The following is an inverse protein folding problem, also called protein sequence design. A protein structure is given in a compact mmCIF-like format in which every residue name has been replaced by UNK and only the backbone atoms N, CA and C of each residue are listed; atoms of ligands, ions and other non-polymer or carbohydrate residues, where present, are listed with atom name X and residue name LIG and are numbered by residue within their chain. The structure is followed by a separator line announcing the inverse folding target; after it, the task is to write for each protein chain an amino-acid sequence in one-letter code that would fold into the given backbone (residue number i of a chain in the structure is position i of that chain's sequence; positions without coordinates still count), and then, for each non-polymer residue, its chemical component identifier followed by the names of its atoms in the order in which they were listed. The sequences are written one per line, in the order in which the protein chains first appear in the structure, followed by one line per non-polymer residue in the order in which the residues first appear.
data_IF_578886836952
#
_entry.id   IF_578886836952
#
_cell.length_a   1.000
_cell.length_b   1.000
_cell.length_c   1.000
_cell.angle_alpha   90.00
_cell.angle_beta   90.00
_cell.angle_gamma   90.00
#
_symmetry.space_group_name_H-M   'P 1'
#
loop_
_entity.id
_entity.type
_entity.pdbx_description
1 polymer ?
#
# COMPACT_ATOMS: atom_id res chain seq x y z
N UNK A 1 -4.07 18.08 14.45
CA UNK A 1 -5.04 18.43 13.20
C UNK A 1 -5.86 16.89 13.73
N UNK A 2 -6.73 16.83 13.26
CA UNK A 2 -7.18 15.67 13.40
C UNK A 2 -7.12 14.19 11.97
N UNK A 3 -7.04 12.95 12.36
CA UNK A 3 -7.21 12.21 10.92
C UNK A 3 -7.84 12.74 9.96
N UNK A 4 -9.39 13.09 10.07
CA UNK A 4 -10.47 13.51 9.38
C UNK A 4 -10.16 14.68 8.42
N UNK A 5 -9.45 15.36 9.25
CA UNK A 5 -8.94 16.47 8.83
C UNK A 5 -7.90 16.91 7.76
N UNK A 6 -7.09 15.36 8.46
CA UNK A 6 -5.50 15.61 7.40
C UNK A 6 -6.22 14.84 5.98
N UNK A 7 -6.98 13.99 5.93
CA UNK A 7 -7.70 12.83 5.28
C UNK A 7 -8.61 14.14 4.11
N UNK A 8 -9.43 15.25 4.56
CA UNK A 8 -10.16 15.79 3.94
C UNK A 8 -8.92 17.02 3.30
N UNK A 9 -7.84 17.49 3.90
CA UNK A 9 -6.95 18.38 3.45
C UNK A 9 -6.08 17.68 2.20
N UNK A 10 -5.85 16.69 2.03
CA UNK A 10 -5.41 15.69 1.39
C UNK A 10 -5.69 15.94 -0.48
N UNK A 11 -4.83 16.51 -1.38
CA UNK A 11 -5.68 16.31 -2.03
C UNK A 11 -5.11 14.83 -3.45
N UNK A 12 -3.62 14.53 -3.39
CA UNK A 12 -3.52 13.09 -3.62
C UNK A 12 -3.18 12.11 -3.11
N UNK A 13 -3.54 11.17 -2.64
CA UNK A 13 -3.46 9.66 -1.74
C UNK A 13 -2.98 8.47 -2.56
N UNK A 14 -2.02 8.11 -2.01
CA UNK A 14 -1.58 6.54 -2.15
C UNK A 14 -2.15 5.74 -1.30
N UNK A 15 -2.57 4.44 -1.76
CA UNK A 15 -3.36 3.25 -0.84
C UNK A 15 -2.86 2.19 -0.73
N UNK A 16 -2.07 1.39 -0.06
CA UNK A 16 -1.01 0.77 -0.47
C UNK A 16 -1.97 -0.40 0.44
N UNK A 17 -2.01 -1.74 -0.79
CA UNK A 17 -3.15 -2.62 0.02
C UNK A 17 -2.11 -4.07 -0.27
N UNK A 18 -1.77 -4.69 0.91
CA UNK A 18 -1.05 -5.99 1.05
C UNK A 18 -1.71 -7.14 0.42
N UNK A 19 -0.81 -8.40 0.05
CA UNK A 19 -1.94 -9.45 -0.57
C UNK A 19 -3.09 -10.17 0.64
N UNK A 20 -2.41 -10.33 1.80
CA UNK A 20 -3.25 -10.78 3.16
C UNK A 20 -4.61 -10.37 3.09
N UNK A 21 -4.62 -8.91 2.80
CA UNK A 21 -5.68 -7.70 3.16
C UNK A 21 -7.00 -8.47 2.19
N UNK A 22 -6.66 -8.65 0.95
CA UNK A 22 -7.46 -8.92 -0.31
C UNK A 22 -7.84 -10.49 -1.09
N UNK A 23 -7.02 -11.55 0.06
CA UNK A 23 -6.80 -12.92 -0.97
C UNK A 23 -7.23 -13.73 -0.07
N UNK A 24 -7.52 -15.00 0.10
CA UNK A 24 -8.09 -16.14 0.95
C UNK A 24 -9.45 -15.74 1.29
N UNK A 25 -9.51 -15.80 2.60
CA UNK A 25 -11.09 -15.20 3.85
C UNK A 25 -11.11 -13.82 3.79
N UNK A 26 -9.80 -12.98 3.55
CA UNK A 26 -10.22 -11.53 3.26
C UNK A 26 -10.56 -11.25 1.40
N UNK A 27 -10.53 -11.76 0.38
CA UNK A 27 -11.08 -11.94 -0.69
C UNK A 27 -12.29 -10.51 -1.13
N UNK A 28 -13.19 -10.49 0.03
CA UNK A 28 -14.09 -9.35 -0.41
C UNK A 28 -13.88 -7.87 0.34
N UNK A 29 -12.48 -7.70 1.00
CA UNK A 29 -12.05 -6.35 1.35
C UNK A 29 -11.46 -5.55 0.37
N UNK A 30 -11.59 -5.89 -1.03
CA UNK A 30 -11.20 -5.54 -2.12
C UNK A 30 -12.45 -4.92 -2.28
N UNK A 31 -13.49 -4.90 -2.12
CA UNK A 31 -14.76 -3.98 -2.37
C UNK A 31 -14.65 -2.62 -1.35
N UNK A 32 -14.47 -3.42 -0.36
CA UNK A 32 -14.30 -2.23 0.77
C UNK A 32 -12.91 -1.55 0.48
N UNK A 33 -12.56 -1.09 0.08
CA UNK A 33 -10.84 -0.75 -0.39
C UNK A 33 -11.59 0.00 -1.47
N UNK A 34 -12.09 -0.64 -2.88
CA UNK A 34 -12.57 0.19 -3.65
C UNK A 34 -13.83 1.26 -3.33
N UNK A 35 -14.34 0.93 -2.60
CA UNK A 35 -15.85 1.78 -1.68
C UNK A 35 -14.33 2.83 -0.97
N UNK A 36 -13.67 2.59 -0.52
CA UNK A 36 -13.32 3.77 -0.06
C UNK A 36 -12.66 4.63 -1.23
N UNK A 37 -11.28 4.34 -2.28
CA UNK A 37 -11.19 4.73 -3.16
C UNK A 37 -11.91 5.85 -3.83
N UNK A 38 -13.72 5.72 -4.57
CA UNK A 38 -14.44 5.85 -5.35
C UNK A 38 -14.91 7.19 -4.26
N UNK A 39 -14.93 7.20 -3.19
CA UNK A 39 -15.48 7.91 -2.08
C UNK A 39 -14.57 9.04 -2.08
N UNK A 40 -13.33 8.77 -2.57
CA UNK A 40 -11.77 9.83 -2.22
C UNK A 40 -12.33 10.72 -3.72
N UNK A 41 -12.64 10.04 -4.33
CA UNK A 41 -12.13 9.90 -6.41
C UNK A 41 -13.68 10.72 -6.14
N UNK A 42 -14.56 10.81 -5.98
CA UNK A 42 -15.71 11.24 -6.18
C UNK A 42 -15.44 12.69 -5.40
N UNK A 43 -15.11 12.89 -4.51
CA UNK A 43 -14.54 13.87 -3.76
C UNK A 43 -13.62 15.46 -4.52
N UNK A 44 -13.34 14.86 -5.21
CA UNK A 44 -12.18 15.44 -6.04
C UNK A 44 -10.70 15.24 -6.09
N UNK A 45 -10.74 14.02 -5.49
CA UNK A 45 -9.27 13.58 -5.41
C UNK A 45 -8.44 12.71 -6.41
N UNK A 46 -7.32 12.84 -6.22
CA UNK A 46 -6.45 11.38 -7.30
C UNK A 46 -5.95 10.50 -6.19
N UNK A 47 -6.59 9.48 -6.55
CA UNK A 47 -5.84 8.31 -5.74
C UNK A 47 -5.67 7.60 -6.67
N UNK A 48 -4.11 6.43 -5.80
CA UNK A 48 -3.54 5.99 -6.67
C UNK A 48 -3.33 4.61 -5.52
N UNK A 49 -3.40 3.46 -6.35
CA UNK A 49 -3.52 2.25 -5.35
C UNK A 49 -2.23 1.59 -5.90
N UNK A 50 -1.38 1.26 -4.64
CA UNK A 50 -0.42 0.11 -4.78
C UNK A 50 -0.97 -1.34 -4.49
N UNK A 51 -1.22 -2.00 -5.07
CA UNK A 51 -1.62 -3.46 -5.10
C UNK A 51 -0.40 -4.89 -4.41
N UNK A 52 -0.65 -5.71 -3.78
CA UNK A 52 -0.14 -6.81 -3.78
C UNK A 52 -1.29 -7.78 -4.19
N UNK A 53 -0.78 -9.19 -4.26
CA UNK A 53 -1.37 -10.02 -3.84
C UNK A 53 -1.40 -10.79 -5.06
N UNK A 54 -0.95 -10.82 -6.50
CA UNK A 54 -0.91 -11.30 -7.65
C UNK A 54 -0.57 -12.72 -7.45
N UNK A 55 0.74 -13.09 -6.87
CA UNK A 55 0.88 -14.77 -6.59
C UNK A 55 0.13 -15.40 -5.62
N UNK A 56 -0.12 -14.81 -4.72
CA UNK A 56 -1.29 -15.09 -3.76
C UNK A 56 -2.53 -15.16 -4.44
N UNK A 57 -2.95 -14.57 -5.12
CA UNK A 57 -4.25 -14.92 -6.16
C UNK A 57 -4.56 -16.09 -7.35
N UNK A 58 -3.15 -16.27 -7.54
CA UNK A 58 -2.46 -17.34 -8.58
C UNK A 58 -2.73 -19.15 -7.92
N UNK A 59 -1.95 -18.73 -7.11
CA UNK A 59 -1.60 -20.13 -5.98
C UNK A 59 -2.97 -21.51 -6.36
N UNK A 60 -3.90 -20.15 -5.73
CA UNK A 60 -5.09 -21.54 -5.06
C UNK A 60 -5.36 -22.05 -6.43
N UNK A 61 -5.10 -21.44 -7.75
CA UNK A 61 -5.92 -21.52 -8.86
C UNK A 61 -5.00 -23.13 -9.99
N UNK A 62 -4.14 -23.05 -9.88
CA UNK A 62 -3.02 -23.98 -9.91
C UNK A 62 -2.74 -25.29 -9.22
N UNK A 63 -3.56 -25.04 -7.74
CA UNK A 63 -2.62 -26.32 -7.09
C UNK A 63 -1.35 -25.89 -6.53
N UNK A 64 -0.81 -24.88 -6.34
CA UNK A 64 0.77 -24.57 -6.15
C UNK A 64 0.79 -23.87 -5.22
N UNK A 65 1.99 -24.67 -3.78
CA UNK A 65 2.22 -23.98 -2.76
C UNK A 65 3.78 -23.01 -2.94
N UNK A 66 3.88 -21.99 -3.32
CA UNK A 66 5.32 -21.04 -3.14
C UNK A 66 5.83 -21.54 -2.54
N UNK A 67 6.95 -22.12 -2.65
CA UNK A 67 8.06 -22.04 -1.89
C UNK A 67 9.36 -20.74 -1.94
N UNK A 68 9.73 -19.91 -1.11
CA UNK A 68 10.24 -19.27 -1.23
C UNK A 68 11.66 -18.36 -1.78
N UNK A 69 12.34 -20.11 -1.97
CA UNK A 69 13.46 -20.01 -3.16
C UNK A 69 13.30 -20.35 -4.38
N UNK A 70 11.81 -20.76 -5.62
CA UNK A 70 11.71 -20.95 -5.91
C UNK A 70 11.49 -19.61 -6.97
N UNK A 71 12.56 -18.77 -7.52
CA UNK A 71 11.52 -17.68 -8.34
C UNK A 71 10.90 -18.35 -9.72
N UNK A 72 11.54 -18.81 -10.22
CA UNK A 72 10.69 -19.46 -11.51
C UNK A 72 9.25 -19.57 -11.39
N UNK A 73 9.02 -20.11 -10.55
CA UNK A 73 7.45 -20.46 -10.04
C UNK A 73 6.81 -19.11 -9.78
N UNK A 74 7.49 -18.40 -8.99
CA UNK A 74 7.03 -16.99 -7.83
C UNK A 74 6.74 -15.87 -9.67
N UNK A 75 7.50 -16.09 -10.26
CA UNK A 75 7.15 -15.15 -11.50
C UNK A 75 6.55 -16.06 -12.38
N UNK A 76 6.22 -16.88 -12.65
CA UNK A 76 4.79 -17.36 -13.32
C UNK A 76 3.46 -17.28 -12.39
N UNK A 77 3.52 -17.34 -11.50
CA UNK A 77 2.52 -16.95 -10.71
C UNK A 77 2.23 -15.86 -10.43
N UNK A 78 3.02 -14.84 -10.28
CA UNK A 78 2.72 -13.11 -10.68
C UNK A 78 2.25 -12.98 -11.73
N UNK A 79 2.80 -13.56 -13.08
CA UNK A 79 2.11 -13.59 -14.33
C UNK A 79 0.92 -14.05 -14.31
N UNK A 80 0.52 -15.01 -14.03
CA UNK A 80 -0.91 -15.65 -14.32
C UNK A 80 -1.83 -14.92 -13.02
N UNK A 81 -1.20 -14.53 -12.23
CA UNK A 81 -2.32 -13.59 -10.77
C UNK A 81 -2.53 -12.07 -11.09
N UNK A 82 -1.74 -11.88 -11.62
CA UNK A 82 -1.71 -9.97 -11.93
C UNK A 82 -2.98 -10.30 -12.76
N UNK A 83 -2.95 -10.75 -14.27
CA UNK A 83 -4.37 -10.31 -14.93
C UNK A 83 -5.81 -10.73 -14.15
N UNK A 84 -5.25 -11.81 -13.47
CA UNK A 84 -6.85 -11.49 -12.07
C UNK A 84 -6.92 -10.90 -11.57
N UNK A 85 -5.85 -10.38 -10.83
CA UNK A 85 -6.04 -8.94 -9.53
C UNK A 85 -6.61 -7.84 -10.30
N UNK A 86 -5.98 -7.67 -11.55
CA UNK A 86 -6.52 -6.40 -12.55
C UNK A 86 -8.12 -6.63 -12.89
N UNK A 87 -8.79 -7.84 -13.30
CA UNK A 87 -10.24 -8.26 -13.39
C UNK A 87 -11.07 -7.82 -12.02
N UNK A 88 -10.53 -8.28 -11.06
CA UNK A 88 -11.13 -7.96 -9.77
C UNK A 88 -11.28 -6.73 -9.34
N UNK A 89 -9.73 -5.67 -9.59
CA UNK A 89 -10.41 -3.99 -9.78
C UNK A 89 -11.02 -3.85 -10.26
N UNK A 90 -11.03 -4.21 -11.43
CA UNK A 90 -11.95 -3.91 -13.00
C UNK A 90 -13.35 -3.94 -12.43
N UNK A 91 -13.98 -4.99 -11.84
CA UNK A 91 -15.28 -5.23 -11.89
C UNK A 91 -15.88 -4.61 -10.24
N UNK A 92 -14.87 -4.03 -9.48
CA UNK A 92 -15.01 -3.71 -8.42
C UNK A 92 -14.94 -2.11 -8.56
N UNK A 93 -13.82 -1.16 -9.18
CA UNK A 93 -14.59 -0.05 -10.13
C UNK A 93 -15.29 0.49 -11.07
N UNK A 94 -15.94 -0.47 -11.53
CA UNK A 94 -17.09 -0.27 -12.72
C UNK A 94 -18.41 -0.31 -11.89
N UNK A 95 -18.30 -0.90 -10.45
CA UNK A 95 -19.80 -0.48 -9.63
C UNK A 95 -19.75 0.92 -9.42
N UNK A 96 -18.46 1.79 -9.43
CA UNK A 96 -18.87 2.80 -8.98
C UNK A 96 -18.48 3.89 -9.97
N UNK A 97 -18.17 3.36 -11.68
CA UNK A 97 -18.24 3.92 -13.04
C UNK A 97 -16.18 4.73 -13.24
N UNK A 98 -15.15 4.13 -12.32
CA UNK A 98 -14.18 4.54 -11.94
C UNK A 98 -13.18 3.32 -13.08
N UNK A 99 -12.86 3.83 -13.73
CA UNK A 99 -11.65 2.96 -14.79
C UNK A 99 -10.08 2.69 -14.27
N UNK A 100 -9.85 1.79 -14.15
CA UNK A 100 -8.56 0.97 -13.57
C UNK A 100 -7.30 1.03 -14.70
N UNK A 101 -5.90 1.98 -14.16
CA UNK A 101 -5.51 1.91 -15.15
C UNK A 101 -3.98 1.10 -14.88
N UNK A 102 -3.65 0.02 -15.41
CA UNK A 102 -2.33 -0.80 -14.45
C UNK A 102 -1.13 0.12 -15.05
N UNK A 103 -0.06 0.32 -14.30
CA UNK A 103 1.55 0.18 -14.49
C UNK A 103 2.40 -0.89 -13.13
N UNK A 104 2.90 -1.47 -14.21
CA UNK A 104 3.82 -2.74 -13.66
C UNK A 104 5.46 -1.90 -13.29
N UNK A 105 5.75 -1.72 -12.18
CA UNK A 105 7.63 -1.14 -11.61
C UNK A 105 8.23 -1.97 -11.03
N UNK A 106 9.54 -2.30 -11.39
CA UNK A 106 10.25 -2.63 -10.38
C UNK A 106 10.78 -1.56 -9.53
N UNK A 107 11.83 -2.04 -8.23
CA UNK A 107 12.16 -0.29 -7.43
C UNK A 107 13.11 -0.25 -8.22
N UNK A 108 13.76 -0.73 -8.81
CA UNK A 108 15.17 -0.44 -9.74
C UNK A 108 14.35 0.96 -10.76
N UNK A 109 13.44 0.75 -11.20
CA UNK A 109 12.94 1.58 -12.20
C UNK A 109 12.52 2.47 -11.74
N UNK A 110 12.36 3.24 -10.12
CA UNK A 110 12.48 4.04 -9.49
C UNK A 110 13.67 4.77 -8.99
N UNK A 111 14.72 3.76 -9.44
CA UNK A 111 16.22 3.95 -8.46
C UNK A 111 16.71 5.07 -10.29
N UNK A 112 16.11 4.61 -11.48
CA UNK A 112 16.69 4.63 -12.93
C UNK A 112 16.04 6.46 -13.03
N UNK A 113 17.12 7.42 -14.02
CA UNK A 113 16.24 8.64 -14.27
C UNK A 113 15.32 8.51 -15.31
N UNK A 114 15.70 7.73 -16.20
CA UNK A 114 14.48 7.39 -17.44
C UNK A 114 13.45 6.58 -17.03
N UNK A 115 13.30 5.57 -16.57
CA UNK A 115 12.30 4.72 -16.15
C UNK A 115 11.27 5.60 -15.53
N UNK A 116 11.56 6.15 -14.34
CA UNK A 116 11.55 7.03 -13.21
C UNK A 116 11.01 7.97 -13.83
N UNK A 117 11.36 8.95 -14.86
CA UNK A 117 10.83 9.70 -15.34
C UNK A 117 9.26 9.56 -16.37
N UNK A 118 9.72 8.30 -17.15
CA UNK A 118 7.97 7.79 -17.75
C UNK A 118 6.97 7.21 -16.98
N UNK A 119 7.64 6.80 -15.67
CA UNK A 119 6.40 6.19 -14.81
C UNK A 119 5.58 7.61 -14.22
N UNK A 120 6.39 8.61 -13.84
CA UNK A 120 5.89 9.81 -13.36
C UNK A 120 4.81 10.33 -14.21
N UNK A 121 5.81 10.42 -15.45
CA UNK A 121 4.55 10.74 -17.06
C UNK A 121 3.03 10.33 -17.31
N UNK A 122 3.81 9.08 -16.93
CA UNK A 122 1.99 7.71 -17.45
C UNK A 122 1.39 8.10 -16.13
N UNK A 123 1.49 8.23 -14.89
CA UNK A 123 0.78 8.33 -13.77
C UNK A 123 -0.11 9.67 -13.86
N UNK A 124 0.95 10.92 -13.78
CA UNK A 124 -0.01 11.89 -13.77
C UNK A 124 -0.89 11.86 -15.37
N UNK A 125 -0.89 11.67 -16.18
CA UNK A 125 -1.25 11.13 -17.13
C UNK A 125 -2.85 10.16 -17.17
N UNK A 126 -2.72 9.64 -16.65
CA UNK A 126 -4.11 8.14 -15.65
C UNK A 126 -4.47 9.71 -15.20
N UNK A 127 -4.35 10.06 -14.14
CA UNK A 127 -4.78 10.65 -13.35
C UNK A 127 -5.32 12.42 -13.65
N UNK A 128 -4.87 12.71 -15.12
CA UNK A 128 -5.53 14.05 -15.45
C UNK A 128 -6.62 13.27 -16.43
N UNK A 129 -6.51 11.70 -16.96
CA UNK A 129 -7.99 12.03 -17.63
C UNK A 129 -9.23 11.02 -16.66
N UNK A 130 -8.48 11.39 -15.54
CA UNK A 130 -10.04 10.36 -14.31
C UNK A 130 -9.55 9.07 -14.08
N UNK A 131 -8.38 8.06 -14.46
CA UNK A 131 -8.69 7.01 -14.37
C UNK A 131 -7.73 7.14 -13.23
N UNK A 132 -8.09 5.54 -12.47
CA UNK A 132 -7.52 4.84 -10.72
C UNK A 132 -6.28 4.04 -11.11
N UNK A 133 -5.09 4.82 -11.11
CA UNK A 133 -3.57 4.19 -11.43
C UNK A 133 -4.01 2.95 -9.80
N UNK A 134 -3.45 1.49 -10.58
CA UNK A 134 -3.46 0.41 -9.81
C UNK A 134 -1.95 -0.01 -10.25
N UNK A 135 -1.23 0.36 -9.31
CA UNK A 135 0.52 -0.10 -9.28
C UNK A 135 0.52 -0.99 -9.05
N UNK A 136 1.60 -1.92 -9.07
CA UNK A 136 2.17 -3.55 -8.41
C UNK A 136 3.53 -3.36 -8.44
N UNK A 137 4.31 -4.33 -8.03
CA UNK A 137 5.22 -4.62 -8.55
C UNK A 137 5.46 -5.72 -10.00
N UNK A 138 6.27 -5.77 -10.78
CA UNK A 138 6.83 -6.36 -11.83
C UNK A 138 7.42 -7.69 -11.66
N UNK A 139 6.94 -8.24 -10.73
CA UNK A 139 7.27 -9.60 -10.44
C UNK A 139 7.75 -11.14 -11.13
N UNK A 140 7.08 -10.42 -12.39
CA UNK A 140 7.33 -11.12 -13.71
C UNK A 140 9.04 -11.10 -13.87
N UNK A 141 9.23 -10.40 -13.67
CA UNK A 141 10.94 -9.72 -13.89
C UNK A 141 11.81 -9.14 -12.81
N UNK A 142 11.29 -10.17 -11.53
CA UNK A 142 12.01 -9.63 -10.40
C UNK A 142 13.25 -10.61 -10.45
N UNK A 143 14.15 -10.32 -9.59
CA UNK A 143 15.20 -10.76 -9.54
C UNK A 143 15.24 -10.98 -8.47
N UNK A 144 16.57 -12.49 -7.89
CA UNK A 144 16.75 -13.54 -6.48
C UNK A 144 16.82 -12.25 -5.20
N UNK A 145 17.58 -11.06 -5.65
CA UNK A 145 18.21 -9.94 -4.74
C UNK A 145 16.96 -9.10 -4.21
N UNK A 146 15.46 -8.96 -5.07
CA UNK A 146 14.48 -8.48 -5.10
C UNK A 146 13.51 -9.51 -4.13
N UNK A 147 13.25 -9.24 -2.82
CA UNK A 147 12.65 -10.24 -1.94
C UNK A 147 11.25 -9.95 -2.67
N UNK A 148 10.29 -11.10 -2.83
CA UNK A 148 8.84 -10.85 -3.48
C UNK A 148 7.90 -10.34 -2.25
N UNK A 149 7.50 -9.04 -2.70
CA UNK A 149 6.41 -8.73 -1.96
C UNK A 149 6.72 -7.20 -1.04
N UNK A 150 7.75 -6.50 -1.33
CA UNK A 150 8.07 -5.13 -0.73
C UNK A 150 7.05 -4.01 -1.33
N UNK A 151 6.09 -4.18 -1.84
CA UNK A 151 5.03 -3.26 -2.35
C UNK A 151 4.88 -1.81 -1.22
N UNK A 152 5.38 -2.23 0.14
CA UNK A 152 5.30 -1.46 1.23
C UNK A 152 6.13 -0.10 1.06
N UNK A 153 7.69 -0.60 0.99
CA UNK A 153 8.53 0.13 0.02
C UNK A 153 8.43 0.50 -1.37
N UNK A 154 7.88 -0.10 -2.54
CA UNK A 154 7.27 0.57 -3.72
C UNK A 154 6.29 1.61 -3.54
N UNK A 155 5.16 1.10 -1.92
CA UNK A 155 3.77 2.52 -1.84
C UNK A 155 4.71 3.86 -1.56
N UNK A 156 6.03 3.30 -0.54
CA UNK A 156 6.24 4.71 0.05
C UNK A 156 7.36 6.05 -1.56
N UNK A 157 7.97 4.86 -2.11
CA UNK A 157 8.78 5.44 -3.38
C UNK A 157 7.38 5.87 -4.21
N UNK A 158 6.52 5.19 -4.90
CA UNK A 158 5.47 5.85 -5.33
C UNK A 158 4.78 7.46 -5.04
N UNK A 159 4.81 7.02 -3.05
CA UNK A 159 3.83 8.49 -2.99
C UNK A 159 5.34 9.76 -3.24
N UNK A 160 5.98 9.59 -3.31
CA UNK A 160 7.07 10.25 -3.28
C UNK A 160 7.29 10.85 -4.98
N UNK A 161 7.06 10.01 -5.80
CA UNK A 161 7.48 9.71 -7.18
C UNK A 161 5.74 10.96 -7.39
N UNK A 162 4.84 10.65 -6.81
CA UNK A 162 3.88 10.90 -7.37
C UNK A 162 3.59 12.62 -6.90
N UNK A 163 3.85 12.95 -5.62
CA UNK A 163 3.84 14.04 -4.84
C UNK A 163 2.58 14.20 -4.10
N UNK A 164 2.43 13.43 -3.61
CA UNK A 164 1.32 12.72 -2.91
C UNK A 164 1.37 13.28 -1.21
N UNK A 165 0.39 13.84 -1.00
CA UNK A 165 -0.38 14.79 0.12
C UNK A 165 -0.34 13.51 1.69
N UNK A 166 -0.62 11.86 1.27
CA UNK A 166 -0.94 11.06 1.71
C UNK A 166 -0.79 9.78 1.14
N UNK A 167 0.00 8.73 2.55
CA UNK A 167 0.51 7.63 2.02
C UNK A 167 -0.65 7.08 3.42
N UNK A 168 -1.56 5.80 2.70
CA UNK A 168 -2.19 4.93 3.26
C UNK A 168 -1.67 3.65 3.31
N UNK A 169 -0.99 3.00 4.57
CA UNK A 169 -0.74 1.58 4.60
C UNK A 169 -1.62 0.85 5.12
N UNK A 170 -2.40 0.15 4.28
CA UNK A 170 -3.43 -1.16 4.91
C UNK A 170 -2.97 -2.42 5.62
N UNK A 171 -2.94 -2.82 6.47
CA UNK A 171 -2.57 -3.83 7.06
C UNK A 171 -3.25 -4.64 7.63
N UNK A 172 -3.02 -5.94 8.64
CA UNK A 172 -4.13 -6.70 9.41
C UNK A 172 -3.83 -6.10 10.64
N UNK A 173 -3.21 -5.11 11.51
CA UNK A 173 -3.18 -4.57 12.80
C UNK A 173 -3.85 -3.12 12.24
N UNK A 174 -4.05 -2.58 13.59
CA UNK A 174 -5.00 -1.28 13.80
C UNK A 174 -4.03 0.22 13.82
N UNK A 175 -3.25 -0.30 14.36
CA UNK A 175 -2.02 0.66 14.50
C UNK A 175 -0.70 0.36 15.10
N UNK A 176 0.17 1.03 15.31
CA UNK A 176 1.50 0.42 16.08
C UNK A 176 1.25 0.52 17.55
N UNK A 177 2.05 -0.69 18.32
CA UNK A 177 1.90 -0.85 19.69
C UNK A 177 3.45 -1.10 20.10
N UNK A 178 3.13 -0.48 21.34
CA UNK A 178 4.77 -0.57 21.98
C UNK A 178 5.07 -1.99 22.19
N UNK A 179 4.10 -2.83 22.55
CA UNK A 179 4.49 -4.32 22.65
C UNK A 179 3.70 -5.31 21.74
N UNK A 180 3.56 -6.24 21.58
CA UNK A 180 2.37 -7.24 20.65
C UNK A 180 1.03 -6.72 20.91
N UNK A 181 -0.08 -6.59 20.44
CA UNK A 181 -1.24 -6.41 20.71
C UNK A 181 -1.67 -7.66 21.52
N UNK A 182 -2.16 -7.12 22.71
CA UNK A 182 -2.80 -8.61 23.85
C UNK A 182 -2.06 -8.81 25.03
N UNK A 183 -0.73 -8.48 24.87
CA UNK A 183 0.33 -8.24 26.14
C UNK A 183 0.06 -7.18 27.08
N UNK A 184 0.54 -7.39 27.83
CA UNK A 184 0.33 -6.68 29.40
C UNK A 184 0.71 -5.43 29.37
N UNK A 185 0.44 -4.15 29.61
CA UNK A 185 0.99 -3.17 29.06
C UNK A 185 1.38 -2.76 27.59
N UNK A 186 1.37 -3.38 26.66
CA UNK A 186 0.87 -2.84 25.28
C UNK A 186 -0.10 -1.52 25.11
N UNK A 187 0.48 -0.81 24.86
CA UNK A 187 0.42 0.52 24.69
C UNK A 187 0.10 1.07 22.78
N UNK A 188 -1.09 1.43 22.52
CA UNK A 188 -1.64 2.14 21.23
C UNK A 188 -0.25 3.41 20.66
N UNK A 189 0.48 3.47 20.00
CA UNK A 189 1.36 4.55 19.20
C UNK A 189 0.29 5.23 18.44
N UNK A 190 -0.23 6.37 18.58
CA UNK A 190 -1.02 7.01 17.72
C UNK A 190 -0.22 8.25 17.06
N UNK A 191 0.96 8.78 17.29
CA UNK A 191 2.21 9.68 16.51
C UNK A 191 3.14 9.24 16.46
N UNK A 192 3.50 9.17 15.11
CA UNK A 192 5.38 8.76 15.11
C UNK A 192 6.31 10.15 15.08
N UNK A 193 6.80 10.99 15.64
CA UNK A 193 7.78 11.79 15.38
C UNK A 193 8.71 11.33 14.46
N UNK A 194 9.67 12.31 13.62
CA UNK A 194 10.96 11.78 13.19
C UNK A 194 11.80 12.03 14.05
N UNK A 195 11.72 12.67 15.31
CA UNK A 195 12.85 12.20 16.33
C UNK A 195 12.47 10.93 17.14
N UNK A 196 11.41 10.16 17.04
CA UNK A 196 11.41 8.85 18.25
C UNK A 196 11.87 7.77 17.67
N UNK A 197 12.49 7.50 18.55
CA UNK A 197 13.42 6.14 18.51
C UNK A 197 12.05 5.09 18.81
N UNK A 198 12.45 4.41 17.75
CA UNK A 198 11.43 2.72 17.45
C UNK A 198 11.94 1.73 17.28
N UNK A 199 13.32 1.62 17.53
CA UNK A 199 14.10 0.58 18.11
C UNK A 199 13.81 -0.61 19.28
N UNK A 200 13.06 -0.13 20.19
CA UNK A 200 12.39 -0.76 21.31
C UNK A 200 10.93 -1.31 20.91
N UNK A 201 10.15 -0.19 19.47
CA UNK A 201 9.05 -1.32 19.44
C UNK A 201 9.59 -3.32 19.20
N UNK A 202 8.44 -3.78 20.14
CA UNK A 202 8.83 -5.40 18.91
C UNK A 202 7.38 -5.68 18.37
N UNK A 203 7.57 -5.42 17.29
CA UNK A 203 6.88 -5.59 15.86
C UNK A 203 6.53 -7.18 15.63
N UNK A 204 5.57 -7.92 16.45
CA UNK A 204 4.79 -8.59 16.39
C UNK A 204 4.06 -8.68 15.30
N UNK A 205 4.80 -9.55 13.58
CA UNK A 205 4.36 -9.55 12.75
C UNK A 205 4.04 -11.07 12.61
N UNK A 206 2.88 -11.70 12.48
CA UNK A 206 2.13 -13.02 12.12
C UNK A 206 2.66 -13.10 10.72
N UNK A 207 4.01 -13.33 9.88
CA UNK A 207 3.61 -13.29 8.06
C UNK A 207 2.49 -14.70 8.09
N UNK A 208 1.18 -14.63 7.61
CA UNK A 208 0.99 -15.28 7.15
C UNK A 208 1.85 -15.76 5.42
N UNK A 209 1.90 -16.87 5.23
CA UNK A 209 2.70 -17.45 4.59
C UNK A 209 3.57 -16.89 3.20
N UNK A 210 2.77 -15.63 2.50
CA UNK A 210 2.54 -15.46 1.36
C UNK A 210 3.11 -14.16 1.42
N UNK A 211 3.10 -13.13 2.89
CA UNK A 211 3.52 -12.03 2.53
C UNK A 211 4.82 -11.49 3.49
N UNK A 212 5.71 -11.40 2.81
CA UNK A 212 7.39 -10.51 3.58
C UNK A 212 7.26 -9.36 4.03
N UNK A 213 6.38 -9.14 3.87
CA UNK A 213 5.97 -7.21 4.33
C UNK A 213 5.77 -7.60 5.98
N UNK A 214 6.68 -7.66 7.07
CA UNK A 214 6.07 -7.57 8.62
C UNK A 214 6.35 -5.83 8.99
N UNK A 215 5.61 -5.81 10.14
CA UNK A 215 5.15 -4.48 10.65
C UNK A 215 6.85 -4.07 10.85
N UNK A 216 8.37 -4.02 10.33
CA UNK A 216 9.55 -3.56 10.24
C UNK A 216 9.27 -2.79 8.81
N UNK A 217 9.08 -3.56 7.99
CA UNK A 217 8.88 -3.16 6.51
C UNK A 217 7.82 -2.07 6.14
N UNK A 218 6.73 -2.35 7.28
CA UNK A 218 5.88 -1.10 6.63
C UNK A 218 5.93 0.62 7.62
N UNK A 219 7.21 0.36 8.79
CA UNK A 219 7.74 1.24 9.79
C UNK A 219 8.78 1.89 8.93
N UNK A 220 9.78 1.37 8.15
CA UNK A 220 10.64 1.50 7.55
C UNK A 220 9.99 2.39 6.06
N UNK A 221 8.94 2.18 5.33
CA UNK A 221 8.18 2.74 4.47
C UNK A 221 7.69 3.67 5.08
N UNK A 222 6.89 3.69 5.97
CA UNK A 222 6.22 4.80 6.65
C UNK A 222 7.27 5.98 6.91
N UNK A 223 8.33 5.75 7.71
CA UNK A 223 9.60 6.73 7.78
C UNK A 223 10.00 7.56 6.62
N UNK A 224 10.35 6.74 5.57
CA UNK A 224 10.79 7.09 4.39
C UNK A 224 10.02 8.17 3.30
N UNK A 225 8.38 7.80 3.48
CA UNK A 225 7.99 8.53 2.91
C UNK A 225 7.63 10.17 4.04
N UNK A 226 7.29 9.70 5.06
CA UNK A 226 7.27 11.08 6.21
C UNK A 226 8.61 12.27 6.17
N UNK A 227 9.79 11.37 5.85
CA UNK A 227 11.07 11.81 5.51
C UNK A 227 11.47 12.79 4.22
N UNK A 228 10.30 12.75 3.46
CA UNK A 228 10.25 12.81 1.99
C UNK A 228 9.22 13.87 1.93
N UNK A 229 8.36 14.11 2.87
CA UNK A 229 7.40 15.32 3.31
C UNK A 229 5.83 14.75 3.05
N UNK A 230 5.41 13.76 3.14
CA UNK A 230 4.41 12.77 3.11
C UNK A 230 3.43 12.11 4.12
N UNK A 231 2.46 12.42 4.41
CA UNK A 231 1.74 12.08 5.90
C UNK A 231 1.36 10.88 5.50
N UNK A 232 1.52 9.97 6.45
CA UNK A 232 1.28 8.72 6.75
C UNK A 232 0.56 7.91 7.72
N UNK A 233 -0.52 7.15 7.22
CA UNK A 233 -1.42 6.11 8.02
C UNK A 233 -1.34 5.31 7.88
N UNK A 234 -0.74 4.48 9.38
CA UNK A 234 -0.85 2.94 9.14
C UNK A 234 -2.47 2.56 9.96
N UNK A 235 -3.07 1.73 9.12
CA UNK A 235 -4.62 1.29 9.69
C UNK A 235 -5.08 -0.19 9.54
N UNK A 236 -5.56 -1.28 9.95
CA UNK A 236 -6.40 -1.84 9.22
C UNK A 236 -7.12 -1.61 8.32
N UNK A 237 -6.55 -2.90 7.43
CA UNK A 237 -7.78 -2.86 6.59
C UNK A 237 -9.52 -2.61 6.06
N UNK A 238 -9.91 -3.07 6.97
CA UNK A 238 -11.36 -3.01 8.16
C UNK A 238 -12.09 -2.19 8.04
N UNK A 239 -10.79 -0.68 8.80
CA UNK A 239 -11.06 0.62 9.27
C UNK A 239 -10.75 1.58 8.19
N UNK A 240 -10.71 1.18 7.17
CA UNK A 240 -10.59 1.97 5.95
C UNK A 240 -11.41 3.18 5.66
N UNK A 241 -12.70 3.03 5.89
CA UNK A 241 -14.07 3.81 5.88
C UNK A 241 -14.15 4.64 6.91
N UNK A 242 -13.74 4.38 7.97
CA UNK A 242 -13.72 5.09 9.39
C UNK A 242 -12.80 6.61 9.78
N UNK A 243 -11.49 6.44 8.54
CA UNK A 243 -10.81 7.16 8.64
C UNK A 243 -11.40 8.54 8.29
N UNK A 244 -12.39 8.70 7.79
CA UNK A 244 -13.18 10.06 8.06
C UNK A 244 -14.42 10.70 9.25
N UNK A 245 -14.19 9.52 10.34
CA UNK A 245 -14.27 9.56 11.76
C UNK A 245 -13.74 10.24 12.76
N UNK A 246 -14.16 10.59 13.85
CA UNK A 246 -13.51 11.69 14.76
C UNK A 246 -12.94 10.79 15.25
N UNK A 247 -11.90 9.42 15.75
CA UNK A 247 -11.31 9.37 16.30
C UNK A 247 -10.93 7.92 15.91
N UNK A 248 -10.34 7.66 14.52
CA UNK A 248 -9.99 6.36 13.95
C UNK A 248 -8.81 5.67 14.42
N UNK A 249 -9.04 4.29 14.67
CA UNK A 249 -7.80 3.55 15.05
C UNK A 249 -6.80 3.58 14.00
N UNK A 250 -5.81 4.44 14.42
CA UNK A 250 -4.32 4.22 13.11
C UNK A 250 -2.89 4.47 13.75
N UNK A 251 -2.11 4.74 13.40
CA UNK A 251 -1.00 5.36 13.81
C UNK A 251 -0.74 6.61 12.44
N UNK A 252 -0.60 7.85 13.13
CA UNK A 252 -0.02 9.19 12.05
C UNK A 252 1.31 8.86 11.97
N UNK A 253 2.45 9.21 10.51
CA UNK A 253 3.80 9.34 11.04
C UNK A 253 3.94 11.08 10.07
N UNK A 254 3.81 12.27 11.52
CA UNK A 254 4.32 13.09 11.20
C UNK A 254 4.95 13.76 10.06
N UNK A 255 4.77 14.12 8.68
CA UNK A 255 5.74 14.81 7.61
C UNK A 255 6.84 15.62 8.10
N UNK A 256 7.90 15.35 7.22
CA UNK A 256 9.11 16.36 7.60
C UNK A 256 8.28 17.99 7.04
N UNK A 257 7.83 18.68 7.86
CA UNK A 257 7.68 20.14 7.17
C UNK A 257 9.23 21.04 6.65
N UNK A 258 9.13 21.05 4.98
CA UNK A 258 9.73 21.72 4.15
C UNK A 258 10.37 20.96 2.98
N UNK A 259 10.17 19.40 2.60
CA UNK A 259 10.13 19.04 1.73
C UNK A 259 9.53 19.22 0.27
N UNK A 260 8.97 19.95 0.13
CA UNK A 260 7.76 20.45 -0.60
C UNK A 260 8.71 21.72 -1.51
N UNK A 261 9.25 21.56 -2.48
CA UNK A 261 10.07 22.59 -3.24
C UNK A 261 10.92 22.27 -4.36
#
# INVERSE_FOLDING_TARGET
MRTAERLAGAKRIVIKVGSSSITGANEANLDLIVDFVAEQSKSGKEVIVVSSGAIATAAPLIGLTVKSEDLATSQALASIGQARLMGRYERSLDRHGLIPGQILLTVDNLDEEQPRMNASRALERLLEIGVVPIINENDSVATQEIRFGDNDRLASRVSLLAQADLLILLSDVDSLYSKAPGEEGAERIAVVNQADDLSHIQVSGTSTGYGTGGALTKLAAARYAAEGGVGVILTATELVLSLGEEDPHHTWFEPVNGAAS
#
